data_IF_173259464234
#
_entry.id   IF_173259464234
#
_cell.length_a   1.000
_cell.length_b   1.000
_cell.length_c   1.000
_cell.angle_alpha   90.00
_cell.angle_beta   90.00
_cell.angle_gamma   90.00
#
_symmetry.space_group_name_H-M   'P 1'
#
loop_
_entity.id
_entity.type
_entity.pdbx_description
1 polymer ?
#
# COMPACT_ATOMS: atom_id res chain seq x y z
N UNK A 1 34.67 -2.84 -7.16
CA UNK A 1 34.26 -1.71 -6.71
C UNK A 1 35.02 -1.81 -5.83
N UNK A 2 36.07 -2.93 -5.62
CA UNK A 2 37.43 -2.49 -4.51
C UNK A 2 38.54 -2.12 -4.77
N UNK A 3 39.08 -1.60 -6.42
CA UNK A 3 40.44 -1.34 -6.78
C UNK A 3 40.04 0.06 -6.71
N UNK A 4 38.65 1.04 -6.92
CA UNK A 4 38.74 2.21 -6.74
C UNK A 4 38.93 2.58 -5.07
N UNK A 5 38.56 1.89 -4.22
CA UNK A 5 38.81 2.00 -2.63
C UNK A 5 40.01 2.26 -2.43
N UNK A 6 41.26 0.92 -3.11
CA UNK A 6 42.47 0.85 -2.25
C UNK A 6 42.68 2.22 -2.90
N UNK A 7 43.06 2.94 -4.47
CA UNK A 7 43.84 4.22 -4.66
C UNK A 7 43.01 5.64 -4.03
N UNK A 8 42.25 5.43 -3.13
CA UNK A 8 41.78 6.35 -2.22
C UNK A 8 42.45 6.55 -0.76
N UNK A 9 42.31 5.10 -0.63
CA UNK A 9 43.38 4.90 0.68
C UNK A 9 44.92 5.38 0.62
N UNK A 10 45.13 4.67 -0.26
CA UNK A 10 46.57 5.59 -0.63
C UNK A 10 46.93 6.74 -0.46
N UNK A 11 45.89 7.56 -1.63
CA UNK A 11 46.15 9.16 -1.62
C UNK A 11 45.41 10.17 -0.37
N UNK A 12 45.06 9.05 0.73
CA UNK A 12 44.49 9.95 1.67
C UNK A 12 45.41 9.81 2.90
N UNK A 13 45.77 8.42 3.10
CA UNK A 13 46.51 8.35 4.66
C UNK A 13 45.83 7.72 4.98
N UNK A 14 44.46 7.59 4.76
CA UNK A 14 43.64 7.08 5.82
C UNK A 14 43.08 5.63 5.55
N UNK A 15 43.09 4.45 6.41
CA UNK A 15 42.43 3.13 5.40
C UNK A 15 41.22 3.09 5.98
N UNK A 16 40.32 3.42 5.54
CA UNK A 16 38.48 3.74 4.94
C UNK A 16 38.18 2.44 5.43
N UNK A 17 38.79 1.29 6.06
CA UNK A 17 38.32 0.32 6.62
C UNK A 17 36.54 0.67 6.99
N UNK A 18 35.47 0.73 5.79
CA UNK A 18 34.28 0.70 5.80
C UNK A 18 33.37 -1.20 6.64
N UNK A 19 33.00 -0.79 8.15
CA UNK A 19 32.97 -1.66 9.16
C UNK A 19 31.68 -2.53 8.59
N UNK A 20 30.86 -1.52 7.62
CA UNK A 20 29.54 -2.03 7.33
C UNK A 20 29.90 -3.19 5.98
N UNK A 21 29.18 -4.21 6.64
CA UNK A 21 28.60 -5.37 5.18
C UNK A 21 27.58 -4.76 4.33
N UNK A 22 28.29 -4.75 3.48
CA UNK A 22 27.46 -4.01 1.94
C UNK A 22 26.62 -5.06 1.74
N UNK A 23 26.38 -6.13 2.17
CA UNK A 23 25.92 -7.37 1.67
C UNK A 23 24.39 -6.99 2.54
N UNK A 24 24.20 -6.59 3.80
CA UNK A 24 23.33 -6.15 4.91
C UNK A 24 22.60 -4.92 4.22
N UNK A 25 23.20 -4.07 3.44
CA UNK A 25 22.28 -3.37 3.08
C UNK A 25 21.90 -3.66 1.60
N UNK A 26 22.39 -4.62 0.91
CA UNK A 26 21.47 -5.25 0.10
C UNK A 26 20.42 -6.33 0.49
N UNK A 27 20.77 -7.14 1.23
CA UNK A 27 19.60 -7.66 1.85
C UNK A 27 18.41 -6.45 2.42
N UNK A 28 18.08 -5.67 2.70
CA UNK A 28 17.39 -4.43 4.00
C UNK A 28 17.01 -4.20 2.24
N UNK A 29 17.64 -3.45 1.49
CA UNK A 29 16.81 -3.24 0.43
C UNK A 29 15.91 -3.75 -0.52
N UNK A 30 16.41 -5.65 -0.67
CA UNK A 30 15.73 -6.36 -1.14
C UNK A 30 14.29 -6.62 -0.65
N UNK A 31 14.38 -6.81 0.61
CA UNK A 31 13.13 -6.85 1.69
C UNK A 31 12.22 -5.98 1.90
N UNK A 32 12.67 -4.32 1.33
CA UNK A 32 11.74 -3.21 0.96
C UNK A 32 11.33 -3.25 -0.50
N UNK A 33 12.33 -3.67 -1.36
CA UNK A 33 11.52 -4.35 -2.72
C UNK A 33 10.25 -5.06 -3.34
N UNK A 34 10.67 -6.27 -2.15
CA UNK A 34 9.52 -7.55 -1.84
C UNK A 34 8.34 -6.82 -1.80
N UNK A 35 8.59 -5.99 -0.39
CA UNK A 35 7.58 -5.54 0.76
C UNK A 35 6.80 -4.18 -0.38
N UNK A 36 7.02 -3.54 -1.12
CA UNK A 36 6.86 -2.98 -2.08
C UNK A 36 5.75 -3.64 -3.22
N UNK A 37 6.54 -4.47 -3.50
CA UNK A 37 5.94 -5.05 -4.96
C UNK A 37 4.58 -5.83 -4.50
N UNK A 38 5.06 -6.32 -3.58
CA UNK A 38 3.38 -6.71 -2.58
C UNK A 38 2.21 -6.04 -2.53
N UNK A 39 2.54 -4.66 -1.79
CA UNK A 39 1.86 -3.51 -1.60
C UNK A 39 1.35 -2.85 -3.33
N UNK A 40 2.03 -2.96 -4.05
CA UNK A 40 1.73 -2.72 -5.52
C UNK A 40 0.58 -3.47 -6.26
N UNK A 41 0.83 -4.82 -6.01
CA UNK A 41 0.05 -5.36 -6.68
C UNK A 41 -1.33 -5.82 -5.94
N UNK A 42 -1.16 -6.05 -4.70
CA UNK A 42 -2.33 -6.46 -3.68
C UNK A 42 -3.02 -5.26 -2.98
N UNK A 43 -2.56 -4.06 -3.16
CA UNK A 43 -3.24 -2.65 -2.34
C UNK A 43 -4.34 -2.42 -3.48
N UNK A 44 -5.49 -2.28 -2.91
CA UNK A 44 -7.31 -1.91 -3.91
C UNK A 44 -6.73 -0.28 -4.21
N UNK A 45 -6.79 -0.03 -5.80
CA UNK A 45 -6.54 1.58 -6.05
C UNK A 45 -7.37 2.84 -4.71
N UNK A 46 -8.51 2.41 -4.66
CA UNK A 46 -9.38 3.34 -3.81
C UNK A 46 -8.19 3.61 -2.20
N UNK A 47 -7.71 2.62 -1.56
CA UNK A 47 -6.82 3.39 -0.99
C UNK A 47 -5.56 3.67 -1.31
N UNK A 48 -4.85 3.18 -2.53
CA UNK A 48 -3.84 3.89 -2.70
C UNK A 48 -4.09 5.35 -3.07
N UNK A 49 -5.01 5.99 -3.58
CA UNK A 49 -4.76 6.75 -4.36
C UNK A 49 -6.19 7.74 -3.50
N UNK A 50 -6.92 7.41 -2.61
CA UNK A 50 -7.90 8.27 -1.77
C UNK A 50 -7.29 8.45 -0.51
N UNK A 51 -7.35 8.97 0.34
CA UNK A 51 -6.70 9.01 1.80
C UNK A 51 -8.35 9.10 2.50
N UNK A 52 -8.58 10.32 1.70
CA UNK A 52 -10.09 11.09 2.83
C UNK A 52 -10.98 11.21 1.54
N UNK A 53 -12.54 11.42 1.84
CA UNK A 53 -13.40 11.86 1.02
C UNK A 53 -13.33 12.79 0.52
N UNK A 54 -12.20 13.96 0.89
CA UNK A 54 -12.35 15.61 0.61
C UNK A 54 -11.47 14.98 -0.60
N UNK A 55 -10.33 14.31 -0.70
CA UNK A 55 -9.55 14.17 -1.37
C UNK A 55 -10.41 13.46 -2.55
N UNK A 56 -10.80 12.02 -2.58
CA UNK A 56 -12.29 11.96 -3.85
C UNK A 56 -12.76 13.18 -4.54
N UNK A 57 -13.36 13.92 -3.20
CA UNK A 57 -14.16 14.85 -4.11
C UNK A 57 -13.66 16.00 -4.77
N UNK A 58 -12.56 16.71 -4.13
CA UNK A 58 -11.57 17.34 -5.15
C UNK A 58 -11.22 17.05 -6.21
N UNK A 59 -10.72 15.58 -6.96
CA UNK A 59 -10.23 14.97 -7.61
C UNK A 59 -11.67 14.90 -9.04
N UNK A 60 -12.93 15.49 -8.25
CA UNK A 60 -13.89 15.70 -9.25
C UNK A 60 -14.51 14.03 -9.31
N UNK A 61 -14.21 13.26 -8.55
CA UNK A 61 -14.59 11.69 -8.82
C UNK A 61 -15.93 11.38 -8.63
N UNK A 62 -16.91 10.30 -9.51
CA UNK A 62 -18.28 10.08 -8.85
C UNK A 62 -18.65 9.02 -8.07
N UNK A 63 -19.17 8.84 -7.63
CA UNK A 63 -20.18 7.34 -6.83
C UNK A 63 -19.77 6.34 -7.89
N UNK A 64 -19.78 6.60 -9.15
CA UNK A 64 -19.59 5.04 -10.19
C UNK A 64 -17.77 4.75 -10.19
N UNK A 65 -17.40 5.99 -9.88
CA UNK A 65 -16.02 4.94 -9.52
C UNK A 65 -15.27 4.34 -8.06
N UNK A 66 -15.99 4.60 -6.94
CA UNK A 66 -16.13 3.96 -6.01
C UNK A 66 -16.77 2.09 -6.63
N UNK A 67 -17.50 2.19 -7.33
CA UNK A 67 -18.36 1.01 -7.92
C UNK A 67 -17.30 0.55 -8.50
N UNK A 68 -16.50 0.60 -9.71
CA UNK A 68 -15.51 0.27 -10.22
C UNK A 68 -14.32 0.17 -9.50
N UNK A 69 -14.06 0.54 -8.44
CA UNK A 69 -13.14 0.40 -7.72
C UNK A 69 -13.46 -1.06 -6.80
N UNK A 70 -14.81 -1.23 -6.26
CA UNK A 70 -15.21 -2.53 -5.87
C UNK A 70 -14.88 -3.73 -7.23
N UNK A 71 -15.52 -3.38 -8.01
CA UNK A 71 -15.25 -4.52 -9.31
C UNK A 71 -14.17 -4.69 -9.70
N UNK A 72 -13.15 -3.37 -10.16
CA UNK A 72 -11.60 -4.19 -9.94
C UNK A 72 -11.02 -5.03 -8.75
N UNK A 73 -11.23 -4.38 -7.82
CA UNK A 73 -11.00 -5.44 -6.47
C UNK A 73 -11.56 -6.72 -6.15
N UNK A 74 -12.87 -6.75 -6.67
CA UNK A 74 -13.15 -8.20 -7.54
C UNK A 74 -12.60 -9.57 -7.89
N UNK A 75 -12.67 -8.68 -8.51
CA UNK A 75 -12.04 -9.38 -9.82
C UNK A 75 -10.37 -9.94 -9.88
N UNK A 76 -9.53 -9.04 -8.34
CA UNK A 76 -8.11 -9.60 -8.04
C UNK A 76 -8.24 -10.90 -7.75
N UNK A 77 -6.58 -11.86 -8.02
CA UNK A 77 -6.64 -12.96 -7.43
C UNK A 77 -6.82 -12.75 -6.10
N UNK A 78 -7.85 -14.02 -5.14
CA UNK A 78 -7.26 -13.81 -3.96
C UNK A 78 -8.37 -13.10 -3.14
N UNK A 79 -9.42 -12.26 -3.82
CA UNK A 79 -9.93 -11.33 -3.53
C UNK A 79 -11.35 -12.49 -2.47
N UNK A 80 -11.71 -12.35 -1.10
CA UNK A 80 -12.88 -12.64 -0.36
C UNK A 80 -14.77 -11.81 -1.06
N UNK A 81 -14.75 -11.20 -1.75
CA UNK A 81 -15.37 -10.44 -1.92
C UNK A 81 -16.09 -10.88 -3.41
N UNK A 82 -17.58 -11.38 -3.54
CA UNK A 82 -17.62 -11.90 -4.98
C UNK A 82 -18.70 -10.78 -5.41
N UNK A 83 -18.88 -10.57 -6.73
CA UNK A 83 -19.69 -9.89 -7.19
C UNK A 83 -21.25 -9.49 -6.91
N UNK A 84 -21.62 -10.37 -6.51
CA UNK A 84 -22.57 -10.69 -5.58
C UNK A 84 -22.93 -10.25 -4.40
N UNK A 85 -22.00 -10.32 -3.33
CA UNK A 85 -21.70 -9.32 -2.70
C UNK A 85 -21.66 -8.16 -2.41
N UNK A 86 -21.47 -7.74 -3.82
CA UNK A 86 -21.18 -6.18 -4.35
C UNK A 86 -22.14 -5.75 -4.21
N UNK A 87 -23.22 -6.49 -5.36
CA UNK A 87 -24.61 -6.25 -5.63
C UNK A 87 -25.59 -5.82 -4.36
N UNK A 88 -25.10 -6.94 -3.25
CA UNK A 88 -26.55 -6.61 -2.29
C UNK A 88 -25.88 -5.78 -1.79
N UNK A 89 -24.77 -5.53 -1.00
CA UNK A 89 -24.11 -4.23 -0.49
C UNK A 89 -24.64 -2.91 -0.96
N UNK A 90 -24.46 -2.49 -2.55
CA UNK A 90 -25.18 -1.33 -3.34
C UNK A 90 -26.45 -1.06 -2.62
N UNK A 91 -27.17 -2.01 -3.04
CA UNK A 91 -28.63 -2.48 -2.86
C UNK A 91 -29.28 -1.73 -1.39
N UNK A 92 -28.16 -2.41 -0.80
CA UNK A 92 -28.65 -1.86 1.04
C UNK A 92 -28.84 -0.14 1.01
N UNK A 93 -27.98 0.32 -0.39
CA UNK A 93 -27.80 2.25 -0.25
C UNK A 93 -29.32 2.74 -1.35
N UNK A 94 -29.83 1.87 -2.03
CA UNK A 94 -31.11 1.73 -2.94
C UNK A 94 -31.99 2.38 -1.81
N UNK A 95 -32.18 3.28 -1.00
CA UNK A 95 -33.16 3.19 0.38
C UNK A 95 -33.92 4.79 0.10
N UNK A 96 -34.46 5.24 -1.55
CA UNK A 96 -35.01 6.58 -1.26
C UNK A 96 -35.84 6.36 -2.36
N UNK A 97 -36.87 6.65 -2.29
CA UNK A 97 -38.05 6.64 -3.60
C UNK A 97 -38.32 7.82 -4.55
N UNK A 98 -37.46 8.99 -4.10
CA UNK A 98 -37.30 10.23 -4.34
C UNK A 98 -36.55 10.21 -5.36
N UNK A 99 -36.94 10.67 -6.90
CA UNK A 99 -36.36 10.55 -8.14
C UNK A 99 -35.18 11.75 -8.47
N UNK A 100 -35.24 12.86 -7.57
CA UNK A 100 -34.42 13.86 -7.94
C UNK A 100 -33.17 14.18 -7.49
N UNK A 101 -32.94 13.28 -6.89
CA UNK A 101 -31.60 13.74 -6.06
C UNK A 101 -30.74 12.21 -6.44
N UNK A 102 -31.04 11.65 -7.03
CA UNK A 102 -29.70 10.17 -7.57
C UNK A 102 -29.15 10.30 -8.46
N UNK A 103 -27.86 9.42 -7.79
CA UNK A 103 -27.01 9.45 -8.78
C UNK A 103 -27.17 7.78 -9.02
N UNK A 104 -27.30 7.96 -10.43
CA UNK A 104 -27.13 6.66 -11.00
C UNK A 104 -25.68 6.06 -11.16
N UNK A 105 -25.60 4.61 -10.79
CA UNK A 105 -24.71 4.17 -11.04
C UNK A 105 -24.70 2.88 -11.25
N UNK A 106 -24.35 2.18 -12.45
CA UNK A 106 -23.72 1.11 -12.68
C UNK A 106 -23.19 -0.21 -12.61
N UNK A 107 -23.70 -1.47 -11.89
CA UNK A 107 -23.17 -2.35 -11.88
C UNK A 107 -23.19 -3.41 -12.58
N UNK A 108 -21.91 -4.45 -12.84
CA UNK A 108 -21.74 -5.60 -13.81
C UNK A 108 -22.21 -6.36 -12.90
N UNK A 109 -23.07 -7.53 -13.28
CA UNK A 109 -23.82 -8.50 -12.53
C UNK A 109 -22.89 -9.49 -13.32
N UNK A 110 -22.89 -11.22 -12.24
CA UNK A 110 -22.28 -11.88 -13.02
C UNK A 110 -22.81 -12.38 -13.91
N UNK A 111 -24.19 -12.22 -14.81
CA UNK A 111 -24.14 -12.15 -15.96
C UNK A 111 -23.50 -11.05 -16.89
N UNK A 112 -23.08 -10.42 -16.40
CA UNK A 112 -22.34 -9.08 -17.28
C UNK A 112 -23.36 -8.26 -17.72
N UNK A 113 -24.37 -7.85 -17.27
CA UNK A 113 -25.76 -7.34 -17.47
C UNK A 113 -25.48 -5.97 -16.56
N UNK A 114 -25.61 -4.93 -17.10
CA UNK A 114 -25.19 -3.70 -16.42
C UNK A 114 -27.12 -3.27 -15.76
N UNK A 115 -27.10 -3.52 -14.01
CA UNK A 115 -27.76 -2.90 -13.65
C UNK A 115 -27.49 -1.52 -12.75
N UNK A 116 -28.71 -0.67 -12.93
CA UNK A 116 -28.24 0.47 -12.72
C UNK A 116 -29.21 0.56 -10.92
N UNK A 117 -28.39 1.16 -10.47
CA UNK A 117 -28.63 1.55 -9.06
C UNK A 117 -28.24 3.20 -8.68
N UNK A 118 -29.08 3.31 -7.57
CA UNK A 118 -29.05 4.41 -6.91
C UNK A 118 -28.81 4.76 -5.79
N UNK A 119 -27.85 6.08 -5.53
CA UNK A 119 -27.15 6.16 -5.12
C UNK A 119 -27.55 7.53 -4.05
N UNK A 120 -28.08 7.88 -2.91
CA UNK A 120 -28.36 9.02 -2.13
C UNK A 120 -27.43 9.64 -1.54
N UNK A 121 -27.72 10.83 -1.86
CA UNK A 121 -26.69 11.87 -1.85
C UNK A 121 -26.28 12.45 -0.61
N UNK A 122 -27.33 12.14 0.06
CA UNK A 122 -27.10 11.78 1.76
C UNK A 122 -26.00 10.83 2.41
N UNK A 123 -25.94 9.72 1.20
CA UNK A 123 -25.38 8.38 2.52
C UNK A 123 -24.45 8.65 1.50
N UNK A 124 -23.36 9.56 0.45
CA UNK A 124 -22.26 9.23 -0.07
C UNK A 124 -21.35 9.14 0.78
N UNK A 125 -21.24 9.62 1.89
CA UNK A 125 -20.29 9.58 2.92
C UNK A 125 -19.83 8.27 3.43
N UNK A 126 -21.53 7.42 4.11
CA UNK A 126 -21.37 6.71 4.60
C UNK A 126 -20.99 5.31 3.27
N UNK A 127 -21.49 5.33 2.27
CA UNK A 127 -21.34 4.33 0.60
C UNK A 127 -19.63 4.62 0.87
N UNK A 128 -18.80 5.86 0.75
CA UNK A 128 -17.48 6.13 0.83
C UNK A 128 -16.56 5.01 1.71
N UNK A 129 -17.17 5.41 2.69
CA UNK A 129 -16.32 4.97 4.04
C UNK A 129 -16.64 3.48 4.53
N UNK A 130 -17.39 2.87 4.29
CA UNK A 130 -18.19 1.51 4.41
C UNK A 130 -17.39 0.56 3.22
N UNK A 131 -17.06 1.45 2.00
CA UNK A 131 -16.44 0.72 0.85
C UNK A 131 -14.94 0.70 0.94
N UNK A 132 -14.69 1.99 1.58
CA UNK A 132 -13.57 1.95 1.93
C UNK A 132 -12.99 1.07 3.06
N UNK A 133 -13.96 0.75 4.17
CA UNK A 133 -13.13 -0.56 5.07
C UNK A 133 -12.73 -1.57 4.75
N UNK A 134 -14.14 -1.69 3.91
CA UNK A 134 -14.60 -3.11 3.42
C UNK A 134 -13.64 -3.71 2.27
N UNK A 135 -12.73 -2.44 1.64
CA UNK A 135 -11.01 -2.96 0.67
C UNK A 135 -10.41 -2.84 2.05
N UNK A 136 -10.30 -1.94 2.48
CA UNK A 136 -8.83 -2.39 3.82
C UNK A 136 -8.80 -3.77 4.27
N UNK A 137 -10.40 -4.12 4.46
CA UNK A 137 -9.87 -6.09 5.40
C UNK A 137 -9.92 -6.96 4.56
N UNK A 138 -10.19 -6.59 3.01
CA UNK A 138 -10.09 -7.64 1.99
C UNK A 138 -8.57 -8.21 1.58
N UNK A 139 -7.85 -7.39 2.35
CA UNK A 139 -6.04 -7.76 1.52
C UNK A 139 -5.41 -8.25 2.87
N UNK A 140 -5.91 -8.50 4.04
CA UNK A 140 -5.32 -8.54 5.67
C UNK A 140 -4.01 -9.38 5.68
N UNK A 141 -3.73 -10.32 4.65
CA UNK A 141 -2.91 -11.48 4.93
C UNK A 141 -1.48 -10.51 4.39
N UNK A 142 -2.20 -10.33 3.14
CA UNK A 142 -1.19 -9.58 2.49
C UNK A 142 -0.19 -8.63 2.47
N UNK A 143 -1.06 -7.33 3.50
CA UNK A 143 -0.48 -6.39 4.68
C UNK A 143 0.63 -6.91 5.63
N UNK A 144 -0.08 -7.92 6.03
CA UNK A 144 1.05 -8.73 7.05
C UNK A 144 2.36 -8.79 6.52
N UNK A 145 2.19 -10.12 5.35
CA UNK A 145 3.37 -9.91 4.67
C UNK A 145 4.35 -8.71 4.34
N UNK A 146 3.64 -7.73 3.62
CA UNK A 146 4.50 -6.32 3.67
C UNK A 146 4.92 -6.17 5.04
N UNK A 147 4.45 -5.90 6.00
CA UNK A 147 4.94 -5.51 7.01
C UNK A 147 5.90 -6.26 7.33
N UNK A 148 5.56 -7.49 7.67
CA UNK A 148 7.13 -8.58 8.05
C UNK A 148 8.00 -7.94 6.95
N UNK A 149 7.96 -8.09 5.96
CA UNK A 149 9.31 -7.48 4.66
C UNK A 149 9.89 -6.29 4.81
N UNK A 150 8.73 -5.25 5.12
CA UNK A 150 9.05 -3.88 6.10
C UNK A 150 9.97 -3.97 7.12
N UNK A 151 9.66 -4.86 8.08
CA UNK A 151 9.94 -5.03 9.50
C UNK A 151 11.48 -5.62 9.53
N UNK A 152 11.46 -6.59 8.01
CA UNK A 152 12.65 -7.56 7.98
C UNK A 152 13.70 -6.29 7.60
N UNK A 153 13.70 -5.49 6.88
CA UNK A 153 14.62 -4.50 6.11
C UNK A 153 14.61 -3.78 6.97
N UNK A 154 13.63 -3.57 7.93
CA UNK A 154 14.16 -2.17 9.08
C UNK A 154 15.62 -2.76 9.96
N UNK A 155 14.93 -4.29 10.56
CA UNK A 155 16.12 -4.64 11.53
C UNK A 155 16.91 -4.84 10.58
N UNK A 156 17.26 -4.80 9.61
CA UNK A 156 18.95 -5.25 8.90
C UNK A 156 19.39 -4.18 9.45
N UNK A 157 18.78 -2.50 8.94
CA UNK A 157 19.13 -1.17 8.51
C UNK A 157 19.86 -1.44 10.19
N UNK A 158 18.72 -1.56 11.19
CA UNK A 158 19.23 -0.86 12.89
C UNK A 158 20.17 -1.79 12.75
N UNK A 159 20.31 -3.22 12.90
CA UNK A 159 21.48 -3.94 13.05
C UNK A 159 23.05 -4.01 12.60
N UNK A 160 22.90 -3.23 10.95
CA UNK A 160 23.94 -2.45 10.70
C UNK A 160 24.42 -1.15 11.45
N UNK A 161 23.33 -0.35 11.50
CA UNK A 161 23.80 0.80 12.64
C UNK A 161 24.33 0.79 13.77
N UNK A 162 23.80 0.03 14.19
CA UNK A 162 24.38 -0.33 15.90
C UNK A 162 25.97 -1.19 15.72
N UNK A 163 26.23 -1.62 14.96
CA UNK A 163 27.79 -2.20 14.56
C UNK A 163 28.21 -1.01 14.39
N UNK A 164 27.98 -0.29 13.43
CA UNK A 164 28.76 1.06 12.95
C UNK A 164 29.35 1.88 14.05
N UNK A 165 28.03 2.18 14.86
CA UNK A 165 28.27 2.79 15.64
C UNK A 165 29.48 2.25 16.95
N UNK A 166 29.17 0.95 17.62
CA UNK A 166 30.10 0.45 18.41
C UNK A 166 31.70 0.87 17.52
N UNK A 167 31.74 0.13 16.35
CA UNK A 167 32.96 0.37 16.14
C UNK A 167 33.55 1.65 16.11
N UNK A 168 32.49 3.24 15.72
CA UNK A 168 33.18 4.05 15.43
C UNK A 168 33.79 4.33 17.64
N UNK A 169 32.59 4.07 18.56
CA UNK A 169 33.06 4.48 19.36
C UNK A 169 34.45 3.58 20.07
N UNK A 170 34.80 2.08 19.51
CA UNK A 170 36.03 1.34 19.86
C UNK A 170 37.22 2.53 19.06
N UNK A 171 37.25 2.87 17.84
CA UNK A 171 38.13 3.58 17.13
C UNK A 171 38.81 4.49 18.16
N UNK A 172 37.85 5.69 18.31
CA UNK A 172 37.47 6.73 19.29
C UNK A 172 38.01 6.51 20.71
N UNK A 173 37.86 5.51 21.33
CA UNK A 173 38.19 5.33 22.41
C UNK A 173 39.77 4.16 22.45
N UNK A 174 40.18 3.71 21.44
CA UNK A 174 41.16 3.14 20.97
C UNK A 174 42.47 4.27 20.99
N UNK A 175 42.01 5.36 20.12
CA UNK A 175 43.22 6.48 19.74
C UNK A 175 43.72 7.30 20.70
N UNK A 176 42.94 7.37 22.09
CA UNK A 176 43.34 8.21 23.03
C UNK A 176 43.92 7.01 24.28
#
# INVERSE_FOLDING_TARGET
>A
MTINFERFSTFSGVDLFIPFSVSKFFYASLCFAIGTLIYQVRCPLMIKQNSSLSDFESEGKTMQHIIDYLQLSSSKIGSKVSCDDIFNFVKDFDKTKDVDCKAVVGILNRKREVESVFIDSELRADFFWKTYNKLNCQFRISAVFCFIFYFLGLSFLFVSAIVNVFYALKLFICEV
#
